data_IF_872993712993
#
_entry.id   IF_872993712993
#
_cell.length_a   1.000
_cell.length_b   1.000
_cell.length_c   1.000
_cell.angle_alpha   90.00
_cell.angle_beta   90.00
_cell.angle_gamma   90.00
#
_symmetry.space_group_name_H-M   'P 1'
#
loop_
_entity.id
_entity.type
_entity.pdbx_description
1 polymer ?
#
# COMPACT_ATOMS: atom_id res chain seq x y z
N UNK A 1 -43.35 -24.18 6.82
CA UNK A 1 -43.10 -22.69 6.34
C UNK A 1 -41.76 -22.09 6.89
N UNK A 2 -41.34 -21.96 8.23
CA UNK A 2 -40.53 -21.63 8.94
C UNK A 2 -39.14 -22.24 8.84
N UNK A 3 -38.59 -23.79 8.79
CA UNK A 3 -37.49 -24.06 8.18
C UNK A 3 -37.28 -23.63 6.85
N UNK A 4 -38.06 -22.96 5.74
CA UNK A 4 -37.65 -22.69 4.47
C UNK A 4 -36.98 -21.05 4.90
N UNK A 5 -38.14 -20.40 5.67
CA UNK A 5 -37.31 -19.05 6.14
C UNK A 5 -35.79 -19.06 6.81
N UNK A 6 -35.69 -19.88 7.66
CA UNK A 6 -33.82 -20.28 8.09
C UNK A 6 -33.44 -20.45 7.10
N UNK A 7 -33.30 -21.20 5.90
CA UNK A 7 -32.57 -21.70 5.01
C UNK A 7 -32.28 -20.63 3.91
N UNK A 8 -33.20 -19.71 3.44
CA UNK A 8 -32.33 -18.44 2.91
C UNK A 8 -32.11 -17.73 3.54
N UNK A 9 -32.29 -17.63 4.52
CA UNK A 9 -31.52 -16.49 5.77
C UNK A 9 -30.04 -17.12 6.14
N UNK A 10 -29.81 -18.19 5.89
CA UNK A 10 -28.60 -18.72 6.01
C UNK A 10 -27.84 -18.52 4.74
N UNK A 11 -28.43 -18.85 4.22
CA UNK A 11 -28.01 -19.04 2.32
C UNK A 11 -27.64 -17.25 2.20
N UNK A 12 -28.34 -16.72 2.24
CA UNK A 12 -28.16 -15.14 1.83
C UNK A 12 -26.81 -14.75 3.28
N UNK A 13 -26.42 -15.02 4.02
CA UNK A 13 -25.50 -14.62 5.14
C UNK A 13 -24.04 -15.24 4.37
N UNK A 14 -24.67 -16.60 3.82
CA UNK A 14 -22.79 -16.86 3.31
C UNK A 14 -22.73 -16.21 1.80
N UNK A 15 -23.56 -15.96 0.97
CA UNK A 15 -23.65 -15.44 0.07
C UNK A 15 -22.60 -13.99 0.32
N UNK A 16 -23.68 -13.04 0.71
CA UNK A 16 -22.59 -11.83 1.28
C UNK A 16 -21.03 -12.20 1.92
N UNK A 17 -20.90 -13.01 2.88
CA UNK A 17 -19.74 -12.93 2.95
C UNK A 17 -18.51 -13.60 1.79
N UNK A 18 -18.71 -14.17 0.87
CA UNK A 18 -18.19 -14.42 -0.42
C UNK A 18 -17.81 -13.96 -0.97
N UNK A 19 -18.75 -12.17 -1.09
CA UNK A 19 -18.56 -11.30 -1.79
C UNK A 19 -17.58 -9.97 -1.25
N UNK A 20 -17.21 -10.27 -0.23
CA UNK A 20 -16.20 -9.44 1.25
C UNK A 20 -14.98 -10.16 1.12
N UNK A 21 -14.73 -11.36 0.42
CA UNK A 21 -13.58 -12.28 0.75
C UNK A 21 -12.51 -11.95 -0.56
N UNK A 22 -12.38 -10.73 -0.62
CA UNK A 22 -11.83 -9.88 -1.57
C UNK A 22 -9.97 -10.07 -1.04
N UNK A 23 -9.35 -10.71 -1.86
CA UNK A 23 -7.78 -10.73 -1.27
C UNK A 23 -7.05 -9.64 -1.37
N UNK A 24 -6.82 -8.63 -0.33
CA UNK A 24 -6.32 -7.39 -0.21
C UNK A 24 -4.71 -7.63 -0.87
N UNK A 25 -4.41 -6.77 -2.01
CA UNK A 25 -2.80 -7.32 -2.19
C UNK A 25 -2.30 -6.25 -1.30
N UNK A 26 -1.11 -6.09 -0.92
CA UNK A 26 -0.19 -4.84 -0.48
C UNK A 26 0.74 -4.92 -0.43
N UNK A 27 1.19 -3.23 -1.49
CA UNK A 27 2.00 -3.64 -2.07
C UNK A 27 3.05 -2.73 -1.41
N UNK A 28 4.37 -3.14 -1.58
CA UNK A 28 5.53 -1.87 -0.40
C UNK A 28 6.77 -1.64 -1.83
N UNK A 29 6.58 0.20 -1.67
CA UNK A 29 7.37 0.57 -2.26
C UNK A 29 8.71 1.21 -2.14
N UNK A 30 10.01 0.81 -2.33
CA UNK A 30 11.16 1.11 -1.17
C UNK A 30 11.41 2.68 -1.75
N UNK A 31 11.56 3.76 -1.16
CA UNK A 31 12.48 4.83 -1.61
C UNK A 31 13.78 4.52 -1.26
N UNK A 32 14.41 4.36 -2.13
CA UNK A 32 15.80 4.36 -2.14
C UNK A 32 16.58 5.79 -1.48
N UNK A 33 17.73 5.33 -1.44
CA UNK A 33 18.77 6.15 -0.09
C UNK A 33 18.36 7.43 0.80
N UNK A 34 18.51 8.11 1.54
CA UNK A 34 17.42 8.66 2.48
C UNK A 34 18.61 9.59 3.63
N UNK A 35 18.62 10.64 3.74
CA UNK A 35 19.04 11.34 5.20
C UNK A 35 20.46 11.00 4.85
N UNK A 36 21.74 10.81 5.72
CA UNK A 36 23.49 10.81 4.38
C UNK A 36 24.01 10.24 4.01
N UNK A 37 23.16 9.14 3.63
CA UNK A 37 22.73 8.50 1.85
C UNK A 37 22.28 9.42 1.32
N UNK A 38 22.51 10.38 -0.03
CA UNK A 38 22.02 11.11 -0.49
C UNK A 38 21.65 10.52 -2.31
N UNK A 39 22.37 9.35 -2.23
CA UNK A 39 22.40 8.55 -3.64
C UNK A 39 23.15 9.57 -4.92
N UNK A 40 22.72 9.71 -5.55
CA UNK A 40 23.24 10.28 -6.73
C UNK A 40 22.65 11.82 -7.15
N UNK A 41 23.51 12.65 -7.32
CA UNK A 41 23.19 14.09 -7.28
C UNK A 41 23.20 14.90 -8.44
N UNK A 42 22.58 15.55 -8.98
CA UNK A 42 22.60 16.71 -10.22
C UNK A 42 22.61 18.47 -9.69
N UNK A 43 22.66 19.42 -10.48
CA UNK A 43 22.79 20.64 -9.61
C UNK A 43 21.00 21.36 -8.64
N UNK A 44 19.99 20.68 -9.22
CA UNK A 44 19.08 20.80 -8.52
C UNK A 44 18.12 19.70 -7.87
N UNK A 45 18.86 18.75 -7.94
CA UNK A 45 18.02 17.07 -6.58
C UNK A 45 19.24 16.46 -6.40
N UNK A 46 18.59 15.77 -5.48
CA UNK A 46 19.35 14.32 -4.78
C UNK A 46 18.30 12.85 -5.48
N UNK A 47 19.10 12.13 -5.19
CA UNK A 47 18.54 10.66 -5.76
C UNK A 47 17.20 10.43 -4.74
N UNK A 48 17.84 10.52 -3.24
CA UNK A 48 17.17 10.42 -2.05
C UNK A 48 15.89 11.24 -2.34
N UNK A 49 15.57 12.65 -2.50
CA UNK A 49 14.59 13.24 -2.54
C UNK A 49 14.04 12.70 -3.46
N UNK A 50 14.07 13.43 -4.74
CA UNK A 50 13.02 12.30 -5.97
C UNK A 50 12.89 11.14 -5.89
N UNK A 51 13.31 10.27 -5.44
CA UNK A 51 12.62 8.68 -4.49
C UNK A 51 11.57 8.93 -3.87
N UNK A 52 11.71 10.02 -2.89
CA UNK A 52 10.90 9.71 -2.01
C UNK A 52 9.37 10.58 -2.38
N UNK A 53 9.70 11.81 -3.15
CA UNK A 53 8.69 12.59 -3.76
C UNK A 53 8.30 11.39 -4.56
N UNK A 54 8.38 10.59 -5.47
CA UNK A 54 8.08 9.97 -6.62
C UNK A 54 7.26 8.74 -5.55
N UNK A 55 7.75 8.26 -4.21
CA UNK A 55 7.11 7.27 -3.87
C UNK A 55 5.88 7.62 -3.21
N UNK A 56 6.20 8.57 -2.91
CA UNK A 56 4.51 9.70 -2.05
C UNK A 56 3.58 9.89 -3.17
N UNK A 57 4.14 10.14 -3.92
CA UNK A 57 2.89 10.28 -5.46
C UNK A 57 2.64 8.91 -5.49
N UNK A 58 3.24 7.93 -5.52
CA UNK A 58 2.84 6.70 -6.23
C UNK A 58 1.26 6.20 -5.13
N UNK A 59 1.88 6.51 -4.15
CA UNK A 59 0.79 6.01 -2.45
C UNK A 59 -0.35 6.92 -2.41
N UNK A 60 0.04 8.53 -2.93
CA UNK A 60 -1.28 8.98 -2.71
C UNK A 60 -2.26 8.66 -3.91
N UNK A 61 -1.71 8.51 -5.06
CA UNK A 61 -2.38 8.03 -6.45
C UNK A 61 -3.29 6.27 -6.40
N UNK A 62 -2.43 5.50 -5.47
CA UNK A 62 -2.84 4.59 -4.76
C UNK A 62 -4.29 4.45 -3.99
N UNK A 63 -3.78 4.87 -2.71
CA UNK A 63 -5.09 5.47 -2.09
C UNK A 63 -6.65 6.48 -2.92
N UNK A 64 -5.99 6.69 -3.64
CA UNK A 64 -7.31 7.22 -4.67
C UNK A 64 -7.83 6.18 -5.59
N UNK A 65 -7.96 4.95 -5.60
CA UNK A 65 -8.20 3.63 -6.23
C UNK A 65 -8.02 2.31 -5.55
N UNK A 66 -8.48 2.62 -3.94
CA UNK A 66 -8.20 2.06 -3.05
C UNK A 66 -7.48 0.85 -3.06
N UNK A 67 -5.83 0.78 -3.81
CA UNK A 67 -5.00 -0.11 -3.50
C UNK A 67 -3.94 0.58 -2.12
N UNK A 68 -3.77 -0.43 -1.75
CA UNK A 68 -2.99 -0.59 -0.59
C UNK A 68 -1.18 -0.39 -1.10
N UNK A 69 -0.79 0.55 -0.59
CA UNK A 69 0.42 1.25 -0.78
C UNK A 69 1.03 1.38 0.91
N UNK A 70 2.16 0.75 1.15
CA UNK A 70 3.39 0.97 2.30
C UNK A 70 4.55 1.70 1.66
N UNK A 71 4.97 1.98 2.24
CA UNK A 71 6.05 3.00 1.89
C UNK A 71 7.72 2.30 2.86
N UNK A 72 8.45 2.46 2.79
CA UNK A 72 9.31 2.02 3.34
C UNK A 72 10.10 3.32 4.12
N UNK A 73 10.13 4.12 3.94
CA UNK A 73 10.25 5.54 4.49
C UNK A 73 9.45 6.37 4.13
N UNK A 74 8.79 7.72 4.66
CA UNK A 74 8.00 8.57 4.68
C UNK A 74 8.78 9.88 4.72
N UNK A 75 9.88 9.82 5.51
CA UNK A 75 10.57 11.36 5.19
C UNK A 75 11.94 11.26 4.83
N UNK A 76 12.61 12.37 4.83
CA UNK A 76 14.11 11.47 4.23
C UNK A 76 15.12 11.53 5.02
N UNK A 77 14.51 10.26 5.70
CA UNK A 77 15.50 9.44 6.63
C UNK A 77 16.29 8.44 6.19
N UNK A 78 17.83 7.75 6.67
CA UNK A 78 18.25 6.74 6.23
C UNK A 78 17.65 5.43 6.99
N UNK A 79 17.67 4.63 5.93
CA UNK A 79 17.11 3.30 6.60
C UNK A 79 18.29 2.30 6.12
N UNK A 80 18.72 1.67 6.94
CA UNK A 80 19.96 0.69 6.55
C UNK A 80 19.34 -0.74 6.22
N UNK A 81 19.59 -1.28 4.96
CA UNK A 81 19.54 -2.78 4.66
C UNK A 81 20.43 -3.80 5.48
N UNK A 82 19.03 -4.41 5.90
CA UNK A 82 19.62 -5.74 7.31
C UNK A 82 19.66 -6.90 5.82
N UNK A 83 21.17 -7.04 6.24
CA UNK A 83 21.72 -8.72 5.51
C UNK A 83 21.47 -9.68 6.67
#
# INVERSE_FOLDING_TARGET
>A
MKKKIHFFAIAGLITTSALFAQNSKTFVIDAGHGGHDIGSKNSVITESEYSLELAQKIQKLAREKNIKVILTRTENDFLDLQS
#
